data_IF_716415047701
#
_entry.id   IF_716415047701
#
_cell.length_a   1.000
_cell.length_b   1.000
_cell.length_c   1.000
_cell.angle_alpha   90.00
_cell.angle_beta   90.00
_cell.angle_gamma   90.00
#
_symmetry.space_group_name_H-M   'P 1'
#
loop_
_entity.id
_entity.type
_entity.pdbx_description
1 polymer ?
#
# COMPACT_ATOMS: atom_id res chain seq x y z
N UNK A 1 10.05 18.10 -24.43
CA UNK A 1 9.86 16.79 -23.72
C UNK A 1 10.02 17.03 -22.13
N UNK A 2 8.73 16.57 -21.36
CA UNK A 2 9.13 16.46 -19.87
C UNK A 2 8.47 14.94 -19.50
N UNK A 3 9.56 14.13 -19.35
CA UNK A 3 9.97 13.40 -18.41
C UNK A 3 8.49 12.21 -17.91
N UNK A 4 8.40 10.88 -18.83
CA UNK A 4 7.93 9.81 -18.35
C UNK A 4 7.72 9.50 -16.89
N UNK A 5 6.89 9.93 -16.02
CA UNK A 5 6.81 9.15 -14.75
C UNK A 5 5.52 8.48 -14.56
N UNK A 6 4.39 8.68 -15.30
CA UNK A 6 3.16 8.22 -15.28
C UNK A 6 3.29 6.71 -15.48
N UNK A 7 3.69 6.02 -14.62
CA UNK A 7 3.39 4.31 -14.18
C UNK A 7 3.72 3.97 -13.09
N UNK A 8 2.83 4.30 -12.17
CA UNK A 8 2.40 4.32 -10.59
C UNK A 8 0.76 5.01 -10.73
N UNK A 9 0.28 3.46 -11.20
CA UNK A 9 -0.94 3.84 -11.00
C UNK A 9 -1.63 4.91 -9.84
N UNK A 10 -2.20 5.91 -9.67
CA UNK A 10 -2.26 6.52 -9.04
C UNK A 10 -2.90 5.72 -7.82
N UNK A 11 -2.50 5.19 -6.78
CA UNK A 11 -2.87 4.36 -5.58
C UNK A 11 -2.99 5.53 -4.74
N UNK A 12 -4.41 5.61 -4.28
CA UNK A 12 -4.41 6.89 -3.29
C UNK A 12 -5.00 6.16 -1.85
N UNK A 13 -4.56 6.27 -0.64
CA UNK A 13 -5.35 6.22 0.51
C UNK A 13 -6.31 6.62 0.26
N UNK A 14 -7.66 6.54 1.76
CA UNK A 14 -8.70 6.60 2.00
C UNK A 14 -8.91 8.26 2.07
N UNK A 15 -7.94 8.83 2.22
CA UNK A 15 -8.08 10.60 2.34
C UNK A 15 -7.71 11.28 0.36
N UNK A 16 -7.62 10.25 -0.80
CA UNK A 16 -7.39 10.72 -2.06
C UNK A 16 -5.57 11.15 -2.03
N UNK A 17 -5.03 10.93 -0.77
CA UNK A 17 -3.46 11.01 -0.79
C UNK A 17 -2.38 9.72 -1.44
N UNK A 18 -1.74 10.11 -2.73
CA UNK A 18 -1.17 8.95 -3.49
C UNK A 18 -0.01 8.24 -2.26
N UNK A 19 -0.04 6.74 -2.39
CA UNK A 19 0.77 6.03 -1.20
C UNK A 19 2.14 5.33 -2.29
N UNK A 20 3.24 5.89 -2.34
CA UNK A 20 4.30 5.29 -2.77
C UNK A 20 5.10 4.57 -1.69
N UNK A 21 6.12 3.45 -2.33
CA UNK A 21 7.19 2.86 -1.62
C UNK A 21 7.96 3.98 -0.62
N UNK A 22 8.20 3.13 0.37
CA UNK A 22 8.67 3.73 1.33
C UNK A 22 7.83 5.33 2.07
N UNK A 23 6.41 5.33 1.75
CA UNK A 23 5.59 6.36 2.48
C UNK A 23 5.11 5.03 4.06
N UNK A 24 5.05 5.88 5.17
CA UNK A 24 4.46 5.69 6.03
C UNK A 24 2.70 5.50 6.12
N UNK A 25 2.71 3.78 5.97
CA UNK A 25 0.63 4.35 5.93
C UNK A 25 0.26 3.09 7.62
N UNK A 26 -1.04 3.53 7.62
CA UNK A 26 -1.61 2.74 9.14
C UNK A 26 -3.07 2.42 8.75
N UNK A 27 -3.66 1.75 9.45
CA UNK A 27 -5.00 1.11 9.40
C UNK A 27 -5.23 1.20 11.06
N UNK A 28 -6.65 1.50 11.30
CA UNK A 28 -6.78 0.90 12.63
C UNK A 28 -7.76 -0.71 12.76
N UNK A 29 -7.18 -1.29 13.44
CA UNK A 29 -8.04 -2.72 13.91
C UNK A 29 -8.90 -2.26 15.53
N UNK A 30 -9.45 -3.63 15.46
CA UNK A 30 -10.47 -3.44 16.86
C UNK A 30 -9.22 -3.74 17.81
N UNK A 31 -9.21 -2.93 19.07
CA UNK A 31 -7.92 -3.06 19.95
C UNK A 31 -6.37 -3.09 19.35
N UNK A 32 -6.56 -2.24 18.20
CA UNK A 32 -5.29 -2.31 17.41
C UNK A 32 -4.84 -1.22 16.56
N UNK A 33 -3.16 -1.53 15.92
CA UNK A 33 -3.47 -0.47 14.66
C UNK A 33 -2.49 -1.88 13.70
N UNK A 34 -2.39 -1.51 12.44
CA UNK A 34 -1.41 -1.81 11.99
C UNK A 34 -0.26 -0.32 11.33
N UNK A 35 0.95 -0.13 11.79
CA UNK A 35 1.28 0.81 11.11
C UNK A 35 2.45 0.42 10.72
N UNK A 36 2.85 0.93 9.61
CA UNK A 36 4.33 0.35 8.95
C UNK A 36 4.70 1.42 7.43
N UNK A 37 5.89 1.10 7.19
CA UNK A 37 6.47 1.69 5.79
C UNK A 37 6.07 0.68 4.91
N UNK A 38 5.08 1.46 3.42
CA UNK A 38 5.06 0.71 2.10
C UNK A 38 6.41 -0.24 1.94
N UNK A 39 6.75 -1.63 1.75
CA UNK A 39 7.63 -2.11 1.32
C UNK A 39 7.15 -2.50 -0.55
N UNK A 40 5.84 -2.44 -0.65
CA UNK A 40 5.28 -2.48 -2.34
C UNK A 40 4.11 -2.33 -3.03
N UNK A 41 3.74 -1.99 -3.73
CA UNK A 41 2.66 -1.66 -4.05
C UNK A 41 1.82 -2.68 -5.36
N UNK A 42 1.51 -3.37 -5.51
CA UNK A 42 1.05 -4.40 -6.23
C UNK A 42 -0.53 -3.92 -6.64
N UNK A 43 -0.22 -3.58 -8.43
CA UNK A 43 -1.27 -2.74 -8.90
C UNK A 43 -1.62 -4.00 -9.95
N UNK A 44 -1.01 -4.84 -10.36
CA UNK A 44 -1.34 -5.79 -11.43
C UNK A 44 -2.01 -7.52 -11.00
N UNK A 45 -2.32 -8.18 -11.65
CA UNK A 45 -3.11 -9.72 -11.29
C UNK A 45 -1.30 -10.32 -10.88
N UNK A 46 -0.46 -10.14 -12.03
CA UNK A 46 0.91 -11.07 -12.61
C UNK A 46 1.35 -10.86 -11.04
N UNK A 47 1.62 -9.53 -10.47
CA UNK A 47 2.34 -9.21 -9.01
C UNK A 47 1.81 -9.82 -8.01
N UNK A 48 0.24 -9.67 -8.14
CA UNK A 48 -0.66 -10.18 -6.99
C UNK A 48 -0.19 -11.94 -6.94
N UNK A 49 -0.36 -12.56 -7.82
CA UNK A 49 0.29 -13.85 -8.23
C UNK A 49 0.97 -14.09 -7.61
N UNK A 50 2.31 -13.28 -7.78
CA UNK A 50 3.96 -13.53 -7.25
C UNK A 50 3.60 -13.19 -5.69
N UNK A 51 3.45 -12.50 -5.59
CA UNK A 51 3.26 -12.07 -4.05
C UNK A 51 2.45 -12.90 -3.43
N UNK A 52 1.41 -13.62 -3.62
CA UNK A 52 0.33 -14.58 -3.61
C UNK A 52 -0.74 -13.88 -2.60
N UNK A 53 -1.21 -12.65 -3.28
CA UNK A 53 -2.21 -11.94 -2.73
C UNK A 53 -2.94 -11.81 -3.75
N UNK A 54 -4.67 -11.17 -3.08
CA UNK A 54 -5.96 -11.46 -4.19
C UNK A 54 -6.29 -10.20 -4.35
N UNK A 55 -6.86 -9.94 -5.52
CA UNK A 55 -7.53 -8.17 -5.62
C UNK A 55 -6.90 -7.28 -5.12
N UNK A 56 -6.03 -7.18 -6.40
CA UNK A 56 -5.63 -5.50 -6.46
C UNK A 56 -5.97 -4.76 -7.02
N UNK A 57 -5.58 -3.45 -6.53
CA UNK A 57 -4.59 -3.10 -5.71
C UNK A 57 -4.07 -3.38 -4.58
N UNK A 58 -3.38 -3.86 -4.08
CA UNK A 58 -2.99 -4.00 -2.35
C UNK A 58 -1.64 -3.46 -2.28
N UNK A 59 -1.61 -2.92 -1.21
CA UNK A 59 0.02 -2.28 -0.40
C UNK A 59 0.14 -3.31 0.56
N UNK A 60 1.39 -3.73 0.52
CA UNK A 60 2.61 -4.32 1.12
C UNK A 60 2.95 -3.77 2.19
N UNK A 61 3.15 -3.87 3.61
CA UNK A 61 3.59 -3.32 3.97
C UNK A 61 4.06 -4.51 5.64
N UNK A 62 5.56 -3.88 6.58
CA UNK A 62 5.28 -4.71 7.93
C UNK A 62 4.76 -4.21 8.61
N UNK A 63 3.92 -4.28 9.46
CA UNK A 63 3.33 -3.48 10.71
C UNK A 63 4.85 -3.56 11.88
N UNK A 64 3.97 -2.70 13.09
CA UNK A 64 5.14 -2.35 13.97
C UNK A 64 5.54 -3.62 14.73
N UNK A 65 4.94 -4.87 14.66
CA UNK A 65 5.28 -6.27 14.98
C UNK A 65 6.33 -6.96 14.38
N UNK A 66 6.63 -6.50 13.06
CA UNK A 66 7.53 -7.56 12.04
C UNK A 66 6.21 -8.38 10.97
N UNK A 67 4.71 -8.19 11.36
CA UNK A 67 4.43 -8.55 10.57
C UNK A 67 4.03 -8.32 9.20
N UNK A 68 3.94 -8.97 8.24
CA UNK A 68 3.70 -9.14 6.57
C UNK A 68 2.21 -8.80 6.47
N UNK A 69 1.58 -7.58 5.90
CA UNK A 69 0.53 -6.66 5.70
C UNK A 69 0.08 -6.79 4.44
N UNK A 70 -1.18 -7.30 3.67
CA UNK A 70 -1.29 -6.89 2.45
C UNK A 70 -2.86 -6.27 2.68
N UNK A 71 -2.83 -5.02 2.10
CA UNK A 71 -4.36 -4.13 2.66
C UNK A 71 -4.44 -3.42 1.56
N UNK A 72 -5.53 -2.99 1.22
CA UNK A 72 -6.85 -2.34 0.11
C UNK A 72 -5.87 -0.80 0.46
N UNK A 73 -5.53 -0.34 -0.73
CA UNK A 73 -4.87 1.04 -0.47
C UNK A 73 -6.38 2.22 -0.16
N UNK A 74 -7.28 2.01 -0.63
CA UNK A 74 -8.35 2.71 -0.37
C UNK A 74 -8.86 2.38 1.03
N UNK A 75 -8.37 1.91 2.30
CA UNK A 75 -8.56 1.67 3.51
C UNK A 75 -7.61 2.09 4.35
N UNK A 76 -6.26 2.03 3.65
CA UNK A 76 -5.04 2.68 4.60
C UNK A 76 -5.21 4.68 4.56
N UNK A 77 -4.33 4.97 5.56
CA UNK A 77 -4.42 6.13 5.63
C UNK A 77 -2.70 6.64 5.48
N UNK A 78 -2.27 7.49 4.95
CA UNK A 78 -1.02 7.61 4.84
C UNK A 78 -0.57 8.91 5.98
N UNK A 79 0.57 8.88 6.57
CA UNK A 79 1.27 9.42 7.62
C UNK A 79 2.37 10.22 6.60
N UNK A 80 2.24 11.38 6.65
CA UNK A 80 3.44 12.74 6.62
C UNK A 80 4.81 12.67 7.24
#
# INVERSE_FOLDING_TARGET
MPQSQDKQADIKDKHGEPIREGDAVWTKMRGGRHEGAVDAVVTSEAEAREEGVKNPPKVLFKDQHGHGVAHNPGTLERKE
#
